data_IF_895322733077
#
_entry.id   IF_895322733077
#
_cell.length_a   1.000
_cell.length_b   1.000
_cell.length_c   1.000
_cell.angle_alpha   90.00
_cell.angle_beta   90.00
_cell.angle_gamma   90.00
#
_symmetry.space_group_name_H-M   'P 1'
#
loop_
_entity.id
_entity.type
_entity.pdbx_description
1 polymer ?
#
# COMPACT_ATOMS: atom_id res chain seq x y z
N UNK A 1 -10.82 5.20 -26.01
CA UNK A 1 -10.46 4.29 -25.11
C UNK A 1 -10.61 4.73 -24.07
N UNK A 2 -10.99 3.73 -23.22
CA UNK A 2 -11.16 3.67 -21.54
C UNK A 2 -10.05 3.29 -21.25
N UNK A 3 -9.19 3.41 -20.68
CA UNK A 3 -8.01 2.72 -19.65
C UNK A 3 -8.57 2.60 -18.65
N UNK A 4 -8.19 1.21 -17.72
CA UNK A 4 -8.78 0.72 -16.35
C UNK A 4 -7.43 0.56 -15.56
N UNK A 5 -7.41 0.93 -14.27
CA UNK A 5 -6.26 -0.10 -13.94
C UNK A 5 -7.18 -0.62 -12.62
N UNK A 6 -7.11 -1.59 -11.86
CA UNK A 6 -7.46 -2.49 -11.54
C UNK A 6 -6.33 -2.27 -9.71
N UNK A 7 -6.46 -2.04 -8.48
CA UNK A 7 -5.95 -1.77 -7.48
C UNK A 7 -6.71 -2.75 -6.50
N UNK A 8 -5.67 -3.63 -6.18
CA UNK A 8 -5.93 -4.53 -5.00
C UNK A 8 -5.27 -3.87 -4.23
N UNK A 9 -6.26 -3.92 -3.11
CA UNK A 9 -5.60 -3.52 -1.47
C UNK A 9 -6.21 -3.38 -0.22
N UNK A 10 -5.19 -3.52 0.47
CA UNK A 10 -6.04 -3.62 1.62
C UNK A 10 -5.46 -3.10 2.95
N UNK A 11 -6.36 -2.52 3.62
CA UNK A 11 -6.92 -1.45 4.42
C UNK A 11 -5.81 -0.83 5.28
N UNK A 12 -5.14 -2.47 5.81
CA UNK A 12 -3.85 -2.59 7.07
C UNK A 12 -2.81 -2.57 6.27
N UNK A 13 -2.78 -2.03 4.96
CA UNK A 13 -1.42 -1.70 4.70
C UNK A 13 -0.89 -0.91 4.27
N UNK A 14 0.18 -0.64 4.88
CA UNK A 14 0.31 0.99 5.08
C UNK A 14 0.93 1.53 3.79
N UNK A 15 1.62 0.34 2.78
CA UNK A 15 1.97 0.99 1.47
C UNK A 15 0.45 0.88 0.53
N UNK A 16 -0.60 0.40 0.91
CA UNK A 16 -1.81 0.72 -0.05
C UNK A 16 -2.18 1.92 0.40
N UNK A 17 -2.25 2.57 1.54
CA UNK A 17 -2.31 3.62 2.51
C UNK A 17 -1.95 4.61 1.19
N UNK A 18 -0.42 4.31 1.03
CA UNK A 18 0.26 6.03 0.41
C UNK A 18 -0.11 5.51 -0.85
N UNK A 19 -0.35 4.52 -2.14
CA UNK A 19 -0.53 4.16 -3.15
C UNK A 19 -2.29 4.40 -3.27
N UNK A 20 -3.28 4.75 -2.56
CA UNK A 20 -4.44 5.23 -2.39
C UNK A 20 -4.11 6.92 -2.64
N UNK A 21 -3.34 7.54 -2.01
CA UNK A 21 -2.82 8.68 -2.14
C UNK A 21 -2.33 9.12 -3.56
N UNK A 22 -1.91 8.30 -4.02
CA UNK A 22 -1.48 8.99 -5.80
C UNK A 22 -1.50 8.35 -6.31
N UNK A 23 -2.54 7.15 -6.62
CA UNK A 23 -2.52 6.67 -7.77
C UNK A 23 -4.09 7.58 -8.22
N UNK A 24 -4.48 7.71 -7.29
CA UNK A 24 -6.46 8.52 -8.10
C UNK A 24 -5.04 9.93 -8.83
N UNK A 25 -4.35 10.61 -8.52
CA UNK A 25 -3.49 11.90 -9.17
C UNK A 25 -2.96 11.14 -10.64
N UNK A 26 -2.65 10.20 -10.68
CA UNK A 26 -1.86 9.02 -11.64
C UNK A 26 -3.19 9.04 -12.53
N UNK A 27 -3.83 7.99 -12.07
CA UNK A 27 -5.06 7.98 -13.30
C UNK A 27 -5.61 9.42 -13.72
N UNK A 28 -6.32 10.34 -12.82
CA UNK A 28 -6.65 11.29 -13.56
C UNK A 28 -6.13 12.01 -14.66
N UNK A 29 -4.65 12.13 -13.93
CA UNK A 29 -3.72 12.80 -15.25
C UNK A 29 -3.55 11.85 -16.58
N UNK A 30 -3.56 10.58 -16.68
CA UNK A 30 -3.85 9.46 -18.01
C UNK A 30 -5.13 8.71 -17.95
N UNK A 31 -5.97 9.87 -17.71
CA UNK A 31 -7.55 9.36 -18.04
C UNK A 31 -8.04 8.10 -17.66
N UNK A 32 -7.19 7.28 -16.80
CA UNK A 32 -7.64 5.81 -16.60
C UNK A 32 -8.48 5.65 -15.47
N UNK A 33 -9.60 5.20 -15.63
CA UNK A 33 -10.58 4.47 -14.46
C UNK A 33 -9.68 3.43 -13.38
N UNK A 34 -9.94 3.79 -12.02
CA UNK A 34 -9.29 2.72 -10.93
C UNK A 34 -10.66 1.97 -10.82
N UNK A 35 -10.70 0.65 -10.95
CA UNK A 35 -11.06 -0.23 -10.17
C UNK A 35 -10.70 -0.70 -9.02
N UNK A 36 -11.52 -0.40 -7.77
CA UNK A 36 -10.96 -1.11 -6.56
C UNK A 36 -11.35 -2.05 -6.07
N UNK A 37 -10.32 -3.26 -5.38
CA UNK A 37 -10.22 -4.10 -5.25
C UNK A 37 -9.76 -4.57 -3.92
N UNK A 38 -10.60 -4.46 -3.00
CA UNK A 38 -10.37 -4.66 -1.53
C UNK A 38 -9.80 -6.37 -1.43
N UNK A 39 -8.44 -6.56 -0.96
CA UNK A 39 -8.22 -7.83 -0.81
C UNK A 39 -8.06 -8.10 0.56
N UNK A 40 -7.58 -9.22 1.60
CA UNK A 40 -6.81 -9.53 2.88
C UNK A 40 -5.99 -9.76 2.94
N UNK A 41 -5.00 -9.68 2.41
CA UNK A 41 -3.25 -9.56 2.47
C UNK A 41 -2.67 -10.44 2.92
N UNK A 42 -3.49 -10.76 4.30
CA UNK A 42 -3.24 -12.02 5.42
C UNK A 42 -2.93 -13.45 4.77
N UNK A 43 -4.59 -13.20 4.17
CA UNK A 43 -4.59 -14.37 3.96
C UNK A 43 -4.24 -14.82 2.25
N UNK A 44 -3.75 -13.79 1.52
CA UNK A 44 -3.17 -14.31 0.19
C UNK A 44 -1.09 -14.61 0.63
N UNK A 45 -1.16 -14.06 2.01
CA UNK A 45 0.08 -14.70 2.13
C UNK A 45 0.20 -16.40 2.75
N UNK A 46 -1.26 -16.45 3.98
CA UNK A 46 -1.13 -18.29 3.91
C UNK A 46 -1.40 -18.98 2.94
N UNK A 47 -2.23 -18.44 1.81
CA UNK A 47 -2.21 -19.22 0.73
C UNK A 47 -1.01 -19.43 -0.18
N UNK A 48 0.15 -18.95 -0.22
CA UNK A 48 1.17 -18.59 -0.84
C UNK A 48 2.44 -18.67 -0.69
N UNK A 49 2.23 -19.19 1.15
CA UNK A 49 3.54 -19.60 2.14
C UNK A 49 4.03 -18.22 2.14
N UNK A 50 3.75 -17.06 1.82
CA UNK A 50 4.46 -16.12 2.34
C UNK A 50 4.41 -15.28 3.88
N UNK A 51 5.55 -14.35 3.85
CA UNK A 51 5.58 -13.62 5.36
C UNK A 51 5.15 -12.53 5.19
N UNK A 52 4.88 -11.52 5.83
CA UNK A 52 5.16 -9.84 6.07
C UNK A 52 6.65 -9.82 6.37
N UNK A 53 7.11 -8.61 6.06
CA UNK A 53 8.25 -8.16 6.04
C UNK A 53 8.66 -7.90 7.54
N UNK A 54 7.28 -7.37 8.22
CA UNK A 54 7.54 -6.94 10.06
C UNK A 54 7.94 -8.25 10.65
N UNK A 55 7.89 -9.14 10.06
CA UNK A 55 8.55 -10.26 11.01
C UNK A 55 9.61 -10.49 11.04
N UNK A 56 10.38 -9.75 9.99
CA UNK A 56 11.72 -10.04 10.54
C UNK A 56 12.46 -8.54 10.82
N UNK A 57 12.96 -8.57 12.43
CA UNK A 57 13.06 -7.44 12.84
C UNK A 57 13.59 -6.41 12.05
N UNK A 58 15.07 -6.30 11.24
CA UNK A 58 15.96 -5.63 10.42
C UNK A 58 14.96 -5.20 9.09
N UNK A 59 13.89 -5.85 8.67
CA UNK A 59 13.32 -5.58 7.39
C UNK A 59 11.89 -4.61 7.99
N UNK A 60 11.33 -4.92 9.36
CA UNK A 60 10.12 -4.32 9.79
C UNK A 60 10.74 -2.37 9.95
N UNK A 61 11.87 -2.74 10.23
CA UNK A 61 12.60 -1.46 10.73
C UNK A 61 13.03 -0.47 9.30
N UNK A 62 13.57 -1.05 8.54
CA UNK A 62 13.82 -0.46 7.25
C UNK A 62 12.25 -0.36 6.50
N UNK A 63 11.39 -1.03 6.58
CA UNK A 63 9.73 -0.39 6.01
C UNK A 63 9.04 0.77 6.80
N UNK A 64 9.27 0.89 7.91
CA UNK A 64 8.91 1.85 8.77
C UNK A 64 9.93 3.31 7.80
N UNK A 65 11.43 3.12 8.03
CA UNK A 65 11.64 4.09 7.60
C UNK A 65 11.71 4.63 6.14
N UNK A 66 11.54 3.37 5.23
CA UNK A 66 11.29 3.88 3.79
C UNK A 66 9.66 4.33 3.68
N UNK A 67 8.69 3.68 4.51
CA UNK A 67 7.41 4.28 4.41
C UNK A 67 7.11 5.74 5.00
N UNK A 68 7.86 6.47 5.91
CA UNK A 68 7.85 7.58 6.48
C UNK A 68 8.88 8.65 5.22
N UNK A 69 9.66 7.73 4.46
CA UNK A 69 10.69 8.54 3.36
C UNK A 69 9.47 8.76 2.22
N UNK A 70 8.82 7.73 1.89
CA UNK A 70 7.67 7.58 0.46
C UNK A 70 6.74 8.63 1.32
N UNK A 71 6.21 8.68 2.78
CA UNK A 71 5.04 9.84 2.53
C UNK A 71 5.80 11.35 2.61
N UNK A 72 6.87 11.65 3.18
CA UNK A 72 7.56 12.83 3.59
C UNK A 72 7.35 13.16 1.57
N UNK A 73 7.98 12.20 0.83
CA UNK A 73 7.61 12.89 -0.50
C UNK A 73 6.91 12.90 -1.52
N UNK A 74 5.58 12.41 -1.39
CA UNK A 74 4.49 12.42 -1.58
C UNK A 74 3.43 13.44 -0.92
N UNK A 75 4.19 14.25 0.33
CA UNK A 75 3.71 15.02 1.29
C UNK A 75 2.39 14.98 1.51
N UNK A 76 2.03 13.14 2.34
CA UNK A 76 1.12 12.72 3.06
C UNK A 76 1.20 12.49 4.51
N UNK A 77 0.38 13.00 5.06
CA UNK A 77 0.42 12.37 6.37
C UNK A 77 0.34 10.92 6.81
N UNK A 78 0.93 10.60 7.29
CA UNK A 78 1.26 9.29 7.77
C UNK A 78 1.85 8.98 9.50
N UNK A 79 1.09 8.13 9.73
CA UNK A 79 1.30 7.51 11.34
C UNK A 79 1.18 5.79 11.35
N UNK A 80 2.83 5.48 11.82
CA UNK A 80 2.28 3.92 11.70
C UNK A 80 0.85 3.53 12.56
N UNK A 81 0.08 2.95 12.48
CA UNK A 81 -0.94 2.02 13.57
C UNK A 81 -0.14 1.18 14.66
N UNK A 82 -0.58 1.95 16.19
CA UNK A 82 0.45 0.82 16.89
C UNK A 82 -0.53 -0.55 17.20
N UNK A 83 -1.16 -0.58 16.27
CA UNK A 83 -1.85 -2.17 16.83
C UNK A 83 -1.62 -2.74 15.14
N UNK A 84 -0.54 -2.02 14.58
CA UNK A 84 -0.05 -3.18 13.21
C UNK A 84 1.06 -4.12 13.59
N UNK A 85 0.55 -5.55 12.90
CA UNK A 85 0.28 -5.47 11.21
C UNK A 85 -1.46 -5.57 11.86
#
# INVERSE_FOLDING_TARGET
MNKQVEFYFDVGSPYSYLAYHQLPKIAKARQAEIIWRPILLGGVFQATGNHSPVEIPLKGRHLNVDLQRWAKQFDVAFQMNPHFP
#
